data_IF_838574603406
#
_entry.id   IF_838574603406
#
_cell.length_a   1.000
_cell.length_b   1.000
_cell.length_c   1.000
_cell.angle_alpha   90.00
_cell.angle_beta   90.00
_cell.angle_gamma   90.00
#
_symmetry.space_group_name_H-M   'P 1'
#
loop_
_entity.id
_entity.type
_entity.pdbx_description
1 polymer ?
#
# COMPACT_ATOMS: atom_id res chain seq x y z
N UNK A 1 -11.69 -39.01 -2.82
CA UNK A 1 -11.74 -37.90 -3.54
C UNK A 1 -12.32 -36.52 -3.56
N UNK A 2 -13.93 -36.36 -3.22
CA UNK A 2 -14.00 -34.75 -2.52
C UNK A 2 -13.55 -34.33 -1.50
N UNK A 3 -13.44 -34.91 -0.61
CA UNK A 3 -12.44 -34.02 0.38
C UNK A 3 -11.25 -33.66 0.44
N UNK A 4 -10.57 -34.15 -0.74
CA UNK A 4 -9.11 -33.08 -1.03
C UNK A 4 -9.42 -32.18 -1.97
N UNK A 5 -10.30 -31.98 -2.95
CA UNK A 5 -11.10 -30.43 -3.60
C UNK A 5 -10.89 -29.60 -2.84
N UNK A 6 -12.25 -30.08 -1.67
CA UNK A 6 -12.61 -29.21 -0.62
C UNK A 6 -11.53 -28.14 -0.18
N UNK A 7 -10.10 -29.13 0.52
CA UNK A 7 -9.39 -28.78 1.43
C UNK A 7 -8.84 -27.67 0.74
N UNK A 8 -8.26 -28.10 -0.61
CA UNK A 8 -7.45 -27.51 -1.80
C UNK A 8 -8.39 -25.91 -2.02
N UNK A 9 -9.56 -25.89 -1.99
CA UNK A 9 -10.24 -24.85 -2.09
C UNK A 9 -10.22 -23.77 -1.43
N UNK A 10 -10.39 -24.08 0.08
CA UNK A 10 -10.04 -23.63 1.26
C UNK A 10 -9.04 -23.01 1.70
N UNK A 11 -7.68 -24.04 1.32
CA UNK A 11 -6.54 -23.50 1.19
C UNK A 11 -6.12 -22.21 0.35
N UNK A 12 -6.76 -22.42 -0.83
CA UNK A 12 -6.17 -21.37 -2.14
C UNK A 12 -7.37 -19.44 -1.29
N UNK A 13 -8.47 -19.91 -0.68
CA UNK A 13 -9.52 -18.80 -0.45
C UNK A 13 -8.27 -18.15 0.69
N UNK A 14 -7.96 -18.73 1.85
CA UNK A 14 -6.74 -18.62 2.71
C UNK A 14 -5.90 -18.31 2.50
N UNK A 15 -5.43 -18.31 1.41
CA UNK A 15 -3.99 -17.56 0.61
C UNK A 15 -3.82 -16.33 0.31
N UNK A 16 -5.29 -15.97 -0.79
CA UNK A 16 -5.86 -15.17 -1.30
C UNK A 16 -6.44 -13.70 -0.15
N UNK A 17 -6.48 -14.36 0.72
CA UNK A 17 -7.19 -13.40 1.99
C UNK A 17 -6.15 -12.94 2.52
N UNK A 18 -4.73 -13.92 3.19
CA UNK A 18 -3.84 -13.61 4.12
C UNK A 18 -2.82 -12.51 2.75
N UNK A 19 -3.05 -12.71 1.62
CA UNK A 19 -2.50 -11.49 0.62
C UNK A 19 -2.94 -10.43 0.95
N UNK A 20 -4.24 -10.45 0.50
CA UNK A 20 -4.96 -9.42 0.16
C UNK A 20 -4.88 -7.99 1.67
N UNK A 21 -4.58 -8.99 2.84
CA UNK A 21 -4.53 -8.21 4.36
C UNK A 21 -3.40 -7.72 4.21
N UNK A 22 -2.03 -8.33 4.13
CA UNK A 22 -0.79 -7.81 4.05
C UNK A 22 -0.48 -7.05 3.28
N UNK A 23 -1.05 -7.15 1.48
CA UNK A 23 -0.86 -5.90 0.68
C UNK A 23 -1.82 -5.04 1.37
N UNK A 24 -2.89 -4.50 1.89
CA UNK A 24 -3.33 -3.78 2.19
C UNK A 24 -2.78 -3.18 3.78
N UNK A 25 -1.86 -3.95 4.28
CA UNK A 25 -1.14 -3.09 5.79
C UNK A 25 0.18 -2.58 5.28
N UNK A 26 0.48 -2.91 4.06
CA UNK A 26 1.63 -2.29 3.57
C UNK A 26 1.67 -1.37 3.40
N UNK A 27 0.57 -0.87 2.34
CA UNK A 27 -0.10 0.20 1.67
C UNK A 27 -0.54 1.26 2.70
N UNK A 28 -0.96 0.76 3.88
CA UNK A 28 -1.19 1.92 5.14
C UNK A 28 0.12 2.25 5.81
N UNK A 29 1.27 1.29 5.83
CA UNK A 29 2.40 1.67 6.06
C UNK A 29 3.26 2.55 5.72
N UNK A 30 3.30 2.69 4.17
CA UNK A 30 3.60 3.55 3.67
C UNK A 30 3.67 4.30 3.52
N UNK A 31 2.31 4.80 3.07
CA UNK A 31 1.15 6.10 3.44
C UNK A 31 1.77 6.52 4.36
N UNK A 32 1.54 5.86 5.64
CA UNK A 32 2.05 6.77 6.97
C UNK A 32 3.56 7.12 6.91
N UNK A 33 4.41 6.30 6.45
CA UNK A 33 5.79 6.62 6.31
C UNK A 33 5.77 8.39 5.19
N UNK A 34 5.21 8.09 3.99
CA UNK A 34 4.95 8.91 3.37
C UNK A 34 4.66 10.43 3.88
N UNK A 35 3.41 10.21 4.46
CA UNK A 35 2.89 11.53 4.85
C UNK A 35 3.31 12.05 6.13
N UNK A 36 4.54 11.00 7.35
CA UNK A 36 5.53 11.85 7.64
C UNK A 36 6.62 12.01 7.32
N UNK A 37 7.36 12.14 6.00
CA UNK A 37 8.38 12.29 5.57
C UNK A 37 7.90 13.76 4.75
N UNK A 38 6.30 14.46 5.06
CA UNK A 38 6.16 15.54 4.21
C UNK A 38 6.12 16.88 5.61
N UNK A 39 7.27 16.20 6.78
CA UNK A 39 6.75 17.38 7.81
C UNK A 39 6.25 18.35 7.88
N UNK A 40 4.21 17.44 8.81
CA UNK A 40 3.64 19.15 9.08
C UNK A 40 3.21 19.62 8.31
N UNK A 41 3.63 19.76 7.35
CA UNK A 41 3.16 20.52 6.08
C UNK A 41 1.94 20.54 5.64
N UNK A 42 1.18 21.15 5.75
CA UNK A 42 -0.82 21.17 5.26
C UNK A 42 -0.39 20.77 3.75
N UNK A 43 0.47 20.92 2.82
CA UNK A 43 0.31 20.54 1.63
C UNK A 43 0.79 18.88 2.08
N UNK A 44 0.80 17.84 2.28
CA UNK A 44 0.62 16.36 2.77
C UNK A 44 -0.09 15.91 1.77
N UNK A 45 -1.08 16.04 2.43
CA UNK A 45 -2.54 15.88 1.71
C UNK A 45 -2.64 16.42 0.27
N UNK A 46 -2.19 17.39 -0.08
CA UNK A 46 -1.61 17.83 -1.50
C UNK A 46 -1.00 17.41 -2.31
N UNK A 47 0.19 16.42 -1.74
CA UNK A 47 0.95 16.50 -2.56
C UNK A 47 0.04 15.08 -3.85
N UNK A 48 0.49 15.42 -4.99
CA UNK A 48 0.76 14.37 -6.02
C UNK A 48 0.77 13.00 -5.36
N UNK A 49 1.80 13.03 -5.24
CA UNK A 49 1.94 11.42 -5.26
C UNK A 49 1.30 10.50 -3.70
N UNK A 50 1.42 11.81 -3.23
CA UNK A 50 0.04 11.14 -1.43
C UNK A 50 -1.05 11.28 -2.44
N UNK A 51 -1.92 11.70 -2.59
CA UNK A 51 -3.32 11.87 -3.72
C UNK A 51 -3.35 10.68 -4.48
N UNK A 52 -2.10 10.40 -5.42
CA UNK A 52 -2.26 9.22 -6.68
C UNK A 52 -2.29 7.58 -5.39
N UNK A 53 -1.37 7.74 -4.52
CA UNK A 53 -0.96 6.51 -3.21
C UNK A 53 -2.89 6.45 -3.26
N UNK A 54 -2.75 7.10 -2.56
CA UNK A 54 -4.77 7.27 -1.40
C UNK A 54 -5.59 6.71 -2.87
N UNK A 55 -5.41 7.45 -4.04
CA UNK A 55 -6.41 6.71 -5.18
C UNK A 55 -6.16 5.31 -5.45
N UNK A 56 -5.14 4.85 -5.49
CA UNK A 56 -4.65 3.43 -5.63
C UNK A 56 -5.46 2.48 -4.40
N UNK A 57 -4.92 3.14 -3.27
CA UNK A 57 -5.35 2.13 -2.47
C UNK A 57 -7.63 2.10 -2.32
N UNK A 58 -8.23 3.58 -2.82
CA UNK A 58 -9.31 3.90 -2.85
C UNK A 58 -9.96 3.06 -3.59
N UNK A 59 -9.16 2.34 -4.87
CA UNK A 59 -9.64 1.38 -5.97
C UNK A 59 -9.40 0.25 -5.37
N UNK A 60 -8.58 -0.23 -3.91
CA UNK A 60 -7.94 -1.22 -3.81
C UNK A 60 -6.85 -2.54 -4.42
N UNK A 61 -6.44 -1.25 -5.09
CA UNK A 61 -4.79 -1.51 -5.92
C UNK A 61 -3.73 -1.35 -4.44
N UNK A 62 -4.28 -2.36 -3.72
CA UNK A 62 -2.96 -2.01 -2.36
C UNK A 62 -1.33 -2.27 -2.81
N UNK A 63 -1.05 -3.31 -3.36
CA UNK A 63 0.50 -3.24 -4.32
C UNK A 63 1.32 -2.32 -4.59
N UNK A 64 -0.05 -1.39 -5.54
CA UNK A 64 0.69 -0.13 -6.27
C UNK A 64 0.19 0.74 -5.73
N UNK A 65 -0.59 0.70 -4.30
CA UNK A 65 -0.33 1.97 -2.93
C UNK A 65 1.22 2.42 -2.75
N UNK A 66 0.99 0.88 -2.70
CA UNK A 66 2.70 0.49 -1.58
C UNK A 66 3.86 1.36 -2.18
N UNK A 67 3.70 1.04 -3.38
CA UNK A 67 5.15 0.87 -4.58
C UNK A 67 5.13 2.30 -4.86
N UNK A 68 3.77 2.96 -4.96
CA UNK A 68 3.38 4.47 -5.33
C UNK A 68 4.06 5.66 -4.04
N UNK A 69 3.22 4.71 -2.89
CA UNK A 69 4.15 5.29 -1.62
C UNK A 69 5.49 5.81 -1.44
N UNK A 70 6.39 4.91 -1.58
CA UNK A 70 7.46 4.41 -0.79
C UNK A 70 8.12 5.24 -1.80
N UNK A 71 7.94 4.98 -3.80
CA UNK A 71 8.75 5.86 -4.71
C UNK A 71 8.65 7.49 -4.39
N UNK A 72 7.38 7.65 -4.05
CA UNK A 72 7.02 9.40 -3.71
C UNK A 72 7.98 9.88 -1.93
N UNK A 73 8.02 8.62 -1.22
CA UNK A 73 8.59 9.22 -0.16
C UNK A 73 10.42 9.02 -0.45
N UNK A 74 10.99 8.12 -1.40
CA UNK A 74 12.23 8.47 -2.14
C UNK A 74 12.49 9.27 -2.34
N UNK A 75 11.65 10.19 -3.09
CA UNK A 75 11.59 11.26 -3.87
C UNK A 75 11.71 12.80 -2.75
N UNK A 76 10.73 12.39 -1.59
CA UNK A 76 10.93 13.60 -0.77
C UNK A 76 12.26 13.35 0.13
N UNK A 77 12.45 12.54 0.35
CA UNK A 77 13.60 12.34 1.27
C UNK A 77 15.02 12.98 0.35
N UNK A 78 15.12 12.52 -0.79
CA UNK A 78 16.26 13.05 -1.77
C UNK A 78 16.07 14.33 -2.18
N UNK A 79 15.35 15.38 -2.17
CA UNK A 79 14.74 16.66 -2.09
C UNK A 79 15.20 17.09 -0.58
N UNK A 80 15.08 16.83 0.40
CA UNK A 80 15.45 17.13 1.24
C UNK A 80 16.63 17.04 2.23
N UNK A 81 17.61 16.03 1.33
CA UNK A 81 19.29 15.93 1.61
C UNK A 81 20.04 16.64 0.22
N UNK A 82 19.05 17.22 -0.21
CA UNK A 82 19.89 18.25 -1.94
C UNK A 82 19.73 19.49 -1.18
#
# INVERSE_FOLDING_TARGET
>A
MKLRLTVLVLCLLAAGSASASNDRRECKEELRKLKEAFSTNYTSQNHHGYRQAKASRDNEEYRKCASQARKARERVERAQDA
#
